data_IF_612113437820
#
_entry.id   IF_612113437820
#
_cell.length_a   1.000
_cell.length_b   1.000
_cell.length_c   1.000
_cell.angle_alpha   90.00
_cell.angle_beta   90.00
_cell.angle_gamma   90.00
#
_symmetry.space_group_name_H-M   'P 1'
#
loop_
_entity.id
_entity.type
_entity.pdbx_description
1 polymer ?
#
# COMPACT_ATOMS: atom_id res chain seq x y z
N UNK A 1 -18.37 36.95 -2.19
CA UNK A 1 -18.88 35.67 -2.89
C UNK A 1 -17.77 34.48 -2.85
N UNK A 2 -17.09 34.46 -1.42
CA UNK A 2 -16.16 33.29 -1.45
C UNK A 2 -16.71 32.07 -2.32
N UNK A 3 -15.44 32.35 -3.05
CA UNK A 3 -15.76 30.94 -4.21
C UNK A 3 -14.72 29.85 -3.19
N UNK A 4 -15.93 29.20 -2.29
CA UNK A 4 -14.53 27.68 -2.02
C UNK A 4 -14.48 26.88 -2.94
N UNK A 5 -13.48 27.08 -3.42
CA UNK A 5 -12.68 26.03 -4.35
C UNK A 5 -13.08 24.78 -3.77
N UNK A 6 -13.67 23.59 -4.68
CA UNK A 6 -13.75 22.32 -4.26
C UNK A 6 -12.71 21.90 -3.62
N UNK A 7 -12.08 21.85 -2.64
CA UNK A 7 -11.01 20.66 -2.48
C UNK A 7 -10.76 18.91 -4.05
N UNK A 8 -9.88 19.38 -4.28
CA UNK A 8 -9.57 18.36 -5.52
C UNK A 8 -9.78 16.49 -4.91
N UNK A 9 -10.05 15.75 -5.22
CA UNK A 9 -10.23 14.66 -4.91
C UNK A 9 -8.22 13.97 -4.74
N UNK A 10 -8.24 13.54 -3.57
CA UNK A 10 -6.54 12.77 -4.20
C UNK A 10 -6.86 11.59 -5.15
N UNK A 11 -5.50 11.65 -5.98
CA UNK A 11 -5.37 10.66 -6.89
C UNK A 11 -4.88 9.16 -6.47
N UNK A 12 -5.04 8.29 -5.83
CA UNK A 12 -4.41 6.98 -5.26
C UNK A 12 -3.85 5.58 -5.90
N UNK A 13 -2.75 5.64 -6.19
CA UNK A 13 -2.45 4.20 -6.89
C UNK A 13 -2.12 3.81 -5.93
N UNK A 14 -3.48 2.41 -6.43
CA UNK A 14 -3.24 1.05 -5.46
C UNK A 14 -2.93 -0.35 -5.75
N UNK A 15 -2.26 -0.85 -5.13
CA UNK A 15 -1.45 -1.85 -5.04
C UNK A 15 -1.67 -3.23 -4.28
N UNK A 16 -2.52 -3.99 -4.91
CA UNK A 16 -3.02 -5.49 -4.41
C UNK A 16 -2.18 -6.03 -3.27
N UNK A 17 -2.64 -7.36 -2.60
CA UNK A 17 -1.86 -8.43 -1.96
C UNK A 17 -1.40 -9.78 -3.10
N UNK A 18 -0.46 -9.98 -2.20
CA UNK A 18 0.37 -11.20 -2.80
C UNK A 18 -0.74 -11.91 -3.12
N UNK A 19 -0.77 -12.66 -4.50
CA UNK A 19 -1.15 -13.72 -5.56
C UNK A 19 -3.04 -13.03 -5.33
N UNK A 20 -2.96 -12.02 -5.68
CA UNK A 20 -4.47 -11.34 -5.81
C UNK A 20 -4.43 -10.63 -7.56
N UNK A 21 -5.47 -9.59 -7.40
CA UNK A 21 -5.15 -8.56 -8.94
C UNK A 21 -5.97 -7.01 -8.41
N UNK A 22 -5.73 -6.11 -8.98
CA UNK A 22 -6.09 -5.10 -8.99
C UNK A 22 -7.29 -4.78 -8.48
N UNK A 23 -8.54 -5.58 -9.31
CA UNK A 23 -9.78 -5.89 -9.71
C UNK A 23 -10.05 -6.16 -8.06
N UNK A 24 -9.72 -7.77 -7.24
CA UNK A 24 -9.78 -7.88 -6.12
C UNK A 24 -9.69 -7.02 -5.45
N UNK A 25 -8.49 -6.27 -5.36
CA UNK A 25 -8.41 -5.13 -4.40
C UNK A 25 -9.57 -3.96 -4.54
N UNK A 26 -10.12 -3.87 -5.36
CA UNK A 26 -11.52 -2.57 -5.89
C UNK A 26 -12.46 -3.08 -5.08
N UNK A 27 -12.66 -4.80 -5.27
CA UNK A 27 -13.70 -5.34 -4.67
C UNK A 27 -13.41 -5.53 -3.23
N UNK A 28 -12.14 -5.35 -2.69
CA UNK A 28 -12.14 -5.61 -1.07
C UNK A 28 -12.49 -4.43 -0.36
N UNK A 29 -12.55 -2.88 -1.19
CA UNK A 29 -12.36 -1.48 -0.87
C UNK A 29 -14.01 -1.22 -0.76
N UNK A 30 -14.58 -2.56 -1.53
CA UNK A 30 -16.46 -2.11 -1.16
C UNK A 30 -16.53 -2.14 -0.11
N UNK A 31 -15.94 -3.01 1.12
CA UNK A 31 -16.40 -2.77 2.69
C UNK A 31 -16.81 -1.35 3.39
N UNK A 32 -16.20 -0.54 2.67
CA UNK A 32 -16.19 0.86 3.09
C UNK A 32 -16.87 1.71 2.78
N UNK A 33 -17.83 2.22 3.14
CA UNK A 33 -18.64 3.13 2.98
C UNK A 33 -18.58 3.88 1.83
N UNK A 34 -19.68 4.19 1.15
CA UNK A 34 -19.55 5.03 -0.25
C UNK A 34 -19.30 6.42 -0.13
N UNK A 35 -19.18 7.33 0.66
CA UNK A 35 -18.94 8.46 1.49
C UNK A 35 -17.56 8.65 1.46
N UNK A 36 -16.81 7.49 1.36
CA UNK A 36 -15.43 7.36 2.30
C UNK A 36 -14.87 7.22 0.73
N UNK A 37 -15.14 6.51 -0.22
CA UNK A 37 -14.74 5.89 -0.98
C UNK A 37 -14.84 7.29 -2.05
N UNK A 38 -15.88 8.07 -2.01
CA UNK A 38 -16.06 9.34 -3.27
C UNK A 38 -14.95 9.91 -3.20
N UNK A 39 -14.43 10.30 -1.60
CA UNK A 39 -13.67 11.49 -1.43
C UNK A 39 -11.82 11.35 -2.02
N UNK A 40 -11.72 10.04 -2.74
CA UNK A 40 -10.66 9.42 -3.31
C UNK A 40 -10.78 8.86 -4.90
N UNK A 41 -9.93 9.60 -5.68
CA UNK A 41 -9.66 8.76 -7.16
C UNK A 41 -8.82 7.54 -6.72
N UNK A 42 -9.07 6.50 -6.53
CA UNK A 42 -8.71 5.11 -6.70
C UNK A 42 -8.46 4.28 -7.70
N UNK A 43 -6.89 4.20 -8.23
CA UNK A 43 -6.59 3.44 -9.20
C UNK A 43 -6.18 2.20 -8.85
N UNK A 44 -6.77 1.56 -9.32
CA UNK A 44 -6.26 -0.32 -8.69
C UNK A 44 -5.39 -0.54 -10.29
N UNK A 45 -4.38 -1.22 -10.00
CA UNK A 45 -3.48 -1.64 -10.96
C UNK A 45 -2.68 -3.50 -10.74
N UNK A 46 -2.97 -4.10 -11.67
CA UNK A 46 -2.43 -5.42 -11.40
C UNK A 46 -0.53 -5.60 -11.20
N UNK A 47 -0.23 -6.35 -10.93
CA UNK A 47 1.12 -6.15 -10.26
C UNK A 47 1.48 -7.04 -11.69
N UNK A 48 2.80 -6.96 -11.99
CA UNK A 48 3.94 -7.14 -13.79
C UNK A 48 3.60 -8.49 -13.70
N UNK A 49 3.69 -9.68 -12.92
CA UNK A 49 4.44 -10.99 -12.52
C UNK A 49 3.27 -11.99 -12.16
N UNK A 50 2.52 -12.79 -13.30
CA UNK A 50 1.83 -13.71 -13.18
C UNK A 50 2.31 -14.38 -11.30
N UNK A 51 1.05 -14.32 -11.01
CA UNK A 51 1.60 -15.95 -9.91
C UNK A 51 2.20 -17.39 -10.12
N UNK A 52 3.00 -17.42 -9.26
CA UNK A 52 4.01 -18.96 -9.82
C UNK A 52 3.35 -20.13 -8.98
N UNK A 53 3.24 -20.75 -10.31
CA UNK A 53 2.73 -22.21 -8.91
C UNK A 53 1.41 -22.39 -10.13
N UNK A 54 0.97 -23.60 -9.85
CA UNK A 54 0.16 -24.68 -9.99
C UNK A 54 -1.07 -24.16 -8.77
N UNK A 55 -2.47 -24.93 -9.29
CA UNK A 55 -3.35 -24.51 -7.79
C UNK A 55 -3.33 -24.75 -6.96
N UNK A 56 -2.45 -26.20 -6.35
CA UNK A 56 -1.92 -26.49 -5.34
C UNK A 56 -0.70 -25.48 -4.85
N UNK A 57 0.06 -24.88 -5.45
CA UNK A 57 0.86 -24.06 -5.05
C UNK A 57 0.48 -22.63 -4.67
N UNK A 58 -0.54 -22.40 -5.17
CA UNK A 58 -1.39 -20.84 -5.62
C UNK A 58 -2.00 -21.06 -3.83
N UNK A 59 -2.53 -22.26 -2.93
CA UNK A 59 -3.07 -22.90 -2.30
C UNK A 59 -4.56 -21.63 -1.95
N UNK A 60 -4.42 -20.81 -1.06
CA UNK A 60 -5.92 -20.22 -0.26
C UNK A 60 -6.38 -19.29 -0.99
N UNK A 61 -5.54 -18.91 -2.08
CA UNK A 61 -5.65 -17.92 -3.07
C UNK A 61 -6.03 -18.14 -3.91
N UNK A 62 -5.86 -19.76 -4.40
CA UNK A 62 -6.96 -19.90 -5.38
C UNK A 62 -8.13 -21.07 -5.25
N UNK A 63 -8.51 -21.19 -4.03
CA UNK A 63 -9.95 -21.33 -3.58
C UNK A 63 -10.59 -19.76 -2.97
N UNK A 64 -9.93 -18.98 -3.36
CA UNK A 64 -10.53 -17.55 -2.67
C UNK A 64 -10.95 -16.63 -4.08
N UNK A 65 -9.96 -16.88 -4.77
CA UNK A 65 -9.89 -15.89 -6.08
C UNK A 65 -9.58 -16.51 -7.11
N UNK A 66 -10.90 -15.36 -7.84
CA UNK A 66 -10.57 -16.02 -9.62
C UNK A 66 -9.27 -15.54 -10.23
N UNK A 67 -8.68 -16.74 -11.03
CA UNK A 67 -7.37 -16.01 -12.01
C UNK A 67 -8.09 -15.28 -12.77
N UNK A 68 -6.90 -13.96 -13.78
CA UNK A 68 -6.02 -13.96 -13.00
C UNK A 68 -5.31 -13.22 -11.61
N UNK A 69 -4.20 -14.49 -11.58
CA UNK A 69 -3.31 -13.56 -9.87
C UNK A 69 -2.21 -13.23 -10.14
N UNK A 70 -1.62 -12.10 -9.57
CA UNK A 70 -0.55 -12.11 -9.96
C UNK A 70 0.51 -11.46 -8.38
N UNK A 71 1.77 -11.18 -8.65
CA UNK A 71 2.61 -11.08 -7.43
C UNK A 71 3.35 -9.57 -7.96
N UNK A 72 3.59 -8.69 -6.87
CA UNK A 72 5.00 -7.78 -7.25
C UNK A 72 6.13 -7.68 -7.27
N UNK A 73 6.87 -8.75 -6.83
CA UNK A 73 7.86 -9.93 -6.33
C UNK A 73 7.77 -11.20 -5.45
N UNK A 74 8.81 -11.66 -6.10
CA UNK A 74 8.99 -13.15 -4.95
C UNK A 74 10.08 -13.24 -3.98
N UNK A 75 9.59 -13.70 -3.10
CA UNK A 75 10.52 -13.97 -1.97
C UNK A 75 10.86 -15.12 -1.56
N UNK A 76 11.94 -15.94 -1.33
CA UNK A 76 12.14 -17.00 -0.53
C UNK A 76 11.37 -17.17 1.00
N UNK A 77 11.05 -18.52 1.42
CA UNK A 77 10.46 -19.20 2.16
C UNK A 77 10.80 -18.16 3.65
N UNK A 78 12.08 -17.86 3.60
CA UNK A 78 12.29 -17.02 5.44
C UNK A 78 12.32 -15.66 4.73
N UNK A 79 12.21 -14.62 3.38
CA UNK A 79 12.38 -13.22 3.27
C UNK A 79 13.88 -12.55 3.35
N UNK A 80 14.79 -14.11 3.22
CA UNK A 80 15.93 -13.22 3.13
C UNK A 80 16.48 -13.04 1.30
N UNK A 81 16.22 -13.57 0.75
CA UNK A 81 16.22 -13.09 -0.56
C UNK A 81 14.73 -12.69 -1.74
N UNK A 82 14.70 -11.43 -2.60
CA UNK A 82 13.99 -11.24 -3.30
C UNK A 82 14.30 -11.43 -4.71
N UNK A 83 13.88 -11.78 -5.88
CA UNK A 83 13.56 -11.87 -6.82
C UNK A 83 12.27 -10.64 -7.47
N UNK A 84 12.45 -10.00 -8.77
CA UNK A 84 11.97 -9.41 -9.47
C UNK A 84 11.58 -7.75 -8.73
N UNK A 85 12.65 -7.64 -7.81
CA UNK A 85 11.72 -6.65 -7.25
C UNK A 85 12.33 -5.16 -8.00
N UNK A 86 13.71 -5.04 -8.34
CA UNK A 86 13.78 -3.75 -9.53
C UNK A 86 13.19 -3.66 -10.62
N UNK A 87 12.48 -5.16 -11.08
CA UNK A 87 11.47 -4.92 -12.20
C UNK A 87 10.43 -4.49 -11.58
N UNK A 88 10.00 -4.58 -10.70
CA UNK A 88 8.65 -4.31 -10.06
C UNK A 88 8.78 -2.56 -9.58
N UNK A 89 9.77 -2.07 -9.44
CA UNK A 89 9.82 -0.56 -9.04
C UNK A 89 10.28 0.05 -10.34
N UNK A 90 10.69 -0.21 -11.38
CA UNK A 90 10.51 0.27 -12.64
C UNK A 90 9.64 0.04 -13.20
N UNK A 91 8.38 -1.16 -13.37
CA UNK A 91 6.83 -0.98 -14.23
C UNK A 91 6.34 -0.22 -12.98
N UNK A 92 6.00 0.19 -11.89
CA UNK A 92 5.29 0.80 -10.78
C UNK A 92 5.88 2.48 -11.22
N UNK A 93 6.44 2.78 -11.77
CA UNK A 93 7.64 3.92 -12.18
C UNK A 93 7.53 3.98 -13.31
N UNK A 94 6.98 3.46 -14.38
CA UNK A 94 6.21 3.35 -15.65
C UNK A 94 4.96 4.12 -15.70
N UNK A 95 3.99 3.01 -14.65
CA UNK A 95 2.71 3.33 -14.31
C UNK A 95 2.50 4.31 -14.10
N UNK A 96 3.36 5.12 -12.97
CA UNK A 96 3.14 6.52 -12.19
C UNK A 96 3.17 7.61 -13.61
N UNK A 97 4.33 7.56 -14.30
CA UNK A 97 4.55 8.02 -15.75
C UNK A 97 2.92 8.28 -16.84
N UNK A 98 2.87 7.16 -17.05
CA UNK A 98 1.49 6.74 -18.18
C UNK A 98 0.58 7.17 -17.88
N UNK A 99 0.14 6.68 -16.66
CA UNK A 99 -1.45 7.32 -16.04
C UNK A 99 -1.44 7.92 -14.76
N UNK A 100 -0.12 8.71 -14.25
CA UNK A 100 -0.44 9.76 -13.48
C UNK A 100 -0.59 11.34 -13.86
N UNK A 101 -0.64 11.89 -12.82
CA UNK A 101 0.31 12.41 -11.74
C UNK A 101 -0.56 11.48 -10.58
N UNK A 102 0.04 10.87 -9.35
CA UNK A 102 -0.64 10.46 -8.33
C UNK A 102 -0.46 11.05 -6.93
N UNK A 103 -0.71 11.24 -6.06
CA UNK A 103 -0.96 11.98 -4.80
C UNK A 103 -0.39 11.20 -3.73
N UNK A 104 -0.53 10.15 -3.73
CA UNK A 104 -0.55 9.40 -2.68
C UNK A 104 -0.24 7.64 -2.91
N UNK A 105 0.13 6.33 -2.46
CA UNK A 105 -0.23 5.39 -2.55
C UNK A 105 -1.37 4.31 -1.39
N UNK A 106 -1.73 3.77 -1.64
CA UNK A 106 -2.56 2.80 -0.95
C UNK A 106 -1.92 1.27 -1.22
N UNK A 107 -1.81 0.53 -0.08
CA UNK A 107 -1.23 -1.04 -0.34
C UNK A 107 -1.83 -1.93 0.63
N UNK A 108 -2.43 -2.97 0.34
CA UNK A 108 -2.37 -3.96 1.04
C UNK A 108 -1.33 -5.21 0.76
N UNK A 109 -1.32 -5.54 2.23
CA UNK A 109 -0.54 -7.47 2.80
C UNK A 109 0.91 -6.83 1.29
N UNK A 110 1.18 -7.58 0.67
CA UNK A 110 2.96 -7.64 -0.19
C UNK A 110 2.56 -5.89 -1.06
N UNK A 111 1.18 -5.46 -1.29
CA UNK A 111 1.51 -3.83 -1.72
C UNK A 111 1.17 -2.72 -0.93
N UNK A 112 1.68 -3.09 0.73
CA UNK A 112 1.11 -2.17 1.30
C UNK A 112 2.91 -2.15 1.80
N UNK A 113 3.78 -3.22 1.84
CA UNK A 113 4.85 -3.45 1.94
C UNK A 113 5.74 -2.10 0.73
N UNK A 114 5.74 -2.24 -0.14
CA UNK A 114 5.98 -1.60 -1.32
C UNK A 114 5.39 -0.24 -1.04
N UNK A 115 4.41 0.21 -0.86
CA UNK A 115 3.71 1.37 -1.02
C UNK A 115 4.52 2.15 0.83
N UNK A 116 5.02 1.25 1.38
CA UNK A 116 5.66 1.82 2.96
C UNK A 116 7.13 2.21 2.01
N UNK A 117 7.36 1.02 1.26
CA UNK A 117 9.30 1.79 1.09
C UNK A 117 9.24 2.31 -0.01
N UNK A 118 8.52 2.61 -0.52
CA UNK A 118 8.38 3.41 -1.85
C UNK A 118 8.97 5.23 -1.32
N UNK A 119 8.38 6.05 -0.40
CA UNK A 119 8.58 6.94 -0.27
C UNK A 119 9.99 7.68 0.23
N UNK A 120 10.70 6.79 1.01
CA UNK A 120 11.87 6.55 1.15
C UNK A 120 13.05 6.64 0.29
N UNK A 121 12.75 4.99 -0.97
CA UNK A 121 13.50 5.11 -2.06
C UNK A 121 13.11 5.84 -2.87
N UNK A 122 12.20 7.19 -2.85
CA UNK A 122 12.10 8.01 -3.42
C UNK A 122 13.17 9.08 -2.77
N UNK A 123 13.10 9.44 -1.74
CA UNK A 123 13.96 10.08 -1.02
C UNK A 123 14.93 9.76 -1.10
N UNK A 124 15.80 8.34 -1.34
CA UNK A 124 16.89 8.42 -1.16
C UNK A 124 17.82 8.61 -2.87
N UNK A 125 16.55 8.41 -3.70
CA UNK A 125 16.76 9.04 -5.27
C UNK A 125 17.05 7.46 -6.02
N UNK A 126 16.56 6.25 -5.64
CA UNK A 126 16.78 5.13 -6.24
C UNK A 126 15.36 4.73 -6.44
N UNK A 127 14.04 5.22 -6.52
CA UNK A 127 12.88 5.06 -7.27
C UNK A 127 12.48 6.29 -7.07
N UNK A 128 11.60 6.20 -8.37
CA UNK A 128 10.31 7.09 -8.65
C UNK A 128 11.10 8.38 -9.00
N UNK A 129 12.40 9.09 -9.10
CA UNK A 129 12.98 9.39 -10.12
C UNK A 129 12.03 10.63 -10.56
N UNK A 130 11.80 10.17 -11.51
CA UNK A 130 10.76 10.84 -12.93
C UNK A 130 9.29 11.11 -12.40
N UNK A 131 8.77 11.12 -11.56
CA UNK A 131 7.59 11.29 -11.08
C UNK A 131 7.47 12.08 -9.77
N UNK A 132 6.09 13.02 -9.45
CA UNK A 132 6.17 13.72 -8.29
C UNK A 132 6.31 12.97 -7.18
N UNK A 133 6.88 13.82 -5.87
CA UNK A 133 6.72 13.27 -4.84
C UNK A 133 5.79 12.86 -4.40
N UNK A 134 5.76 11.47 -3.57
CA UNK A 134 4.28 11.06 -3.14
C UNK A 134 4.20 11.79 -1.61
N UNK A 135 2.93 12.37 -1.56
CA UNK A 135 2.73 13.29 -0.51
C UNK A 135 2.03 12.40 0.46
N UNK A 136 1.71 10.81 0.48
CA UNK A 136 1.14 10.46 1.87
C UNK A 136 0.99 8.85 1.16
N UNK A 137 0.74 8.21 1.89
CA UNK A 137 0.05 6.74 2.36
C UNK A 137 -0.38 6.13 3.19
N UNK A 138 -1.46 4.96 2.29
CA UNK A 138 -2.39 4.23 3.01
C UNK A 138 -1.65 2.73 3.51
N UNK A 139 -2.03 2.51 4.18
CA UNK A 139 -1.00 0.80 4.49
C UNK A 139 -2.27 -0.09 5.64
N UNK A 140 -2.45 -1.26 4.69
CA UNK A 140 -3.70 -2.48 5.10
C UNK A 140 -2.75 -3.35 5.67
N UNK A 141 -2.30 -3.77 6.75
CA UNK A 141 -1.49 -4.86 6.84
C UNK A 141 -0.23 -5.10 6.08
N UNK A 142 0.10 -3.99 6.74
CA UNK A 142 1.78 -3.90 6.10
C UNK A 142 2.80 -4.17 6.99
N UNK A 143 3.81 -3.81 6.56
CA UNK A 143 5.41 -4.40 7.60
C UNK A 143 6.61 -3.46 6.75
N UNK A 144 7.35 -3.81 7.00
CA UNK A 144 8.97 -3.33 6.48
C UNK A 144 10.05 -3.57 6.03
N UNK A 145 10.83 -3.82 5.16
CA UNK A 145 11.66 -4.26 4.63
C UNK A 145 12.88 -4.48 5.29
N UNK A 146 14.00 -4.77 5.70
CA UNK A 146 15.08 -4.81 6.86
C UNK A 146 14.42 -4.64 8.46
N UNK A 147 13.01 -5.09 8.38
CA UNK A 147 12.63 -5.26 10.14
C UNK A 147 13.01 -6.94 10.17
N UNK A 148 12.22 -6.65 11.69
CA UNK A 148 13.04 -8.10 12.02
C UNK A 148 12.57 -9.46 11.69
N UNK A 149 11.80 -9.39 10.68
CA UNK A 149 11.28 -10.64 10.10
C UNK A 149 11.26 -10.88 8.62
N UNK A 150 11.72 -9.47 7.77
CA UNK A 150 12.10 -9.58 6.57
C UNK A 150 13.56 -8.73 6.17
N UNK A 151 14.23 -9.37 5.63
CA UNK A 151 15.71 -8.77 5.00
C UNK A 151 15.42 -7.07 4.01
N UNK A 152 16.06 -6.85 4.01
CA UNK A 152 15.67 -5.56 2.62
C UNK A 152 15.87 -5.98 1.79
N UNK A 153 15.37 -5.56 0.15
CA UNK A 153 15.60 -6.22 -1.47
C UNK A 153 17.08 -5.19 -1.45
N UNK A 154 17.98 -5.54 -2.54
CA UNK A 154 18.94 -4.98 -3.23
C UNK A 154 18.88 -3.39 -3.44
N UNK A 155 17.67 -3.13 -3.78
CA UNK A 155 17.67 -1.95 -4.38
C UNK A 155 17.02 -0.99 -3.03
N UNK A 156 16.54 -1.68 -1.96
CA UNK A 156 15.68 -0.20 -0.89
C UNK A 156 16.18 -0.83 0.66
N UNK A 157 17.79 -1.05 0.30
CA UNK A 157 18.56 -1.53 1.41
C UNK A 157 18.63 -0.45 2.43
N UNK A 158 18.06 1.22 2.69
CA UNK A 158 18.31 2.39 2.91
C UNK A 158 16.46 2.87 2.73
N UNK A 159 15.56 2.44 2.44
CA UNK A 159 14.47 2.85 2.26
C UNK A 159 13.74 3.19 3.44
N UNK A 160 13.99 2.82 4.99
CA UNK A 160 13.89 3.40 6.50
C UNK A 160 15.01 3.53 6.76
N UNK A 161 16.00 4.11 6.69
CA UNK A 161 17.40 4.47 7.50
C UNK A 161 16.91 6.12 7.64
N UNK A 162 16.06 6.73 7.29
CA UNK A 162 15.51 8.54 7.39
C UNK A 162 13.91 7.98 8.29
N UNK A 163 13.73 8.62 9.25
CA UNK A 163 11.98 9.14 9.30
C UNK A 163 11.28 9.44 8.07
N UNK A 164 10.22 8.45 7.78
CA UNK A 164 9.54 8.84 6.46
C UNK A 164 8.42 9.83 6.72
N UNK A 165 8.51 11.25 6.59
CA UNK A 165 7.90 12.38 6.72
C UNK A 165 6.34 12.44 5.94
N UNK A 166 6.28 11.62 4.62
CA UNK A 166 5.15 11.73 4.29
C UNK A 166 4.19 11.48 4.89
N UNK A 167 2.54 12.13 5.89
CA UNK A 167 1.57 11.52 6.20
C UNK A 167 1.01 9.91 5.53
N UNK A 168 1.03 9.61 7.07
CA UNK A 168 0.56 7.92 6.81
C UNK A 168 -0.35 7.40 7.21
N UNK A 169 -1.16 6.38 6.85
CA UNK A 169 -2.41 6.29 7.89
C UNK A 169 -2.20 4.42 7.76
N UNK A 170 -2.07 3.79 8.88
CA UNK A 170 -1.67 2.52 8.83
C UNK A 170 -3.11 1.49 9.32
N UNK A 171 -3.52 0.35 8.79
CA UNK A 171 -4.74 -0.64 8.87
C UNK A 171 -4.31 -1.42 10.33
N UNK A 172 -4.60 -1.70 11.22
CA UNK A 172 -3.86 -2.43 11.96
C UNK A 172 -4.81 -3.50 12.46
N UNK A 173 -4.87 -4.89 12.23
CA UNK A 173 -5.67 -6.00 12.64
C UNK A 173 -5.46 -6.78 13.92
N UNK A 174 -6.51 -6.16 15.19
CA UNK A 174 -5.81 -7.03 16.59
C UNK A 174 -5.72 -8.57 15.85
N UNK A 175 -6.50 -9.55 15.04
CA UNK A 175 -6.41 -10.83 14.66
C UNK A 175 -5.46 -10.88 13.97
N UNK A 176 -4.40 -9.80 13.11
CA UNK A 176 -3.39 -10.17 11.76
C UNK A 176 -2.38 -11.06 12.39
N UNK A 177 -2.16 -11.95 11.62
CA UNK A 177 -1.09 -12.70 12.03
C UNK A 177 0.23 -11.86 11.21
N UNK A 178 0.25 -10.68 11.04
CA UNK A 178 1.50 -9.72 10.13
C UNK A 178 1.50 -8.60 11.48
N UNK A 179 0.51 -8.30 12.30
CA UNK A 179 0.04 -7.42 13.37
C UNK A 179 1.79 -7.06 13.86
N UNK A 180 2.83 -7.60 14.57
CA UNK A 180 4.03 -7.29 14.69
C UNK A 180 4.68 -6.52 13.87
N UNK A 181 4.71 -6.98 12.60
CA UNK A 181 5.27 -6.23 11.39
C UNK A 181 4.83 -4.43 11.54
N UNK A 182 3.31 -4.84 11.34
CA UNK A 182 2.73 -3.38 11.53
C UNK A 182 3.11 -2.60 12.36
N UNK A 183 3.06 -3.17 13.65
CA UNK A 183 3.60 -2.27 14.87
C UNK A 183 4.99 -1.76 14.56
N UNK A 184 6.01 -2.78 14.13
CA UNK A 184 7.27 -2.26 13.66
C UNK A 184 7.33 -1.47 12.39
N UNK A 185 6.52 -1.59 11.63
CA UNK A 185 6.60 -0.09 10.33
C UNK A 185 6.48 1.47 11.08
N UNK A 186 5.11 1.31 12.09
CA UNK A 186 4.89 2.96 12.23
C UNK A 186 6.18 3.28 12.83
N UNK A 187 6.99 2.92 13.74
CA UNK A 187 8.60 3.72 13.91
C UNK A 187 9.46 4.03 13.18
N UNK A 188 8.72 3.95 11.74
CA UNK A 188 9.69 4.22 10.49
C UNK A 188 9.05 5.27 10.15
N UNK A 189 7.80 5.95 10.52
CA UNK A 189 7.62 7.12 9.70
C UNK A 189 6.74 8.44 11.24
N UNK A 190 7.07 9.71 10.65
CA UNK A 190 6.40 10.41 11.44
C UNK A 190 5.36 10.83 11.53
N UNK A 191 4.72 10.62 13.01
CA UNK A 191 3.27 10.69 13.39
C UNK A 191 2.37 10.28 12.30
N UNK A 192 2.23 9.08 12.70
CA UNK A 192 1.25 7.42 12.11
C UNK A 192 -0.10 7.97 12.14
N UNK A 193 -1.16 7.95 11.66
CA UNK A 193 -2.37 7.87 11.80
C UNK A 193 -2.42 6.07 12.32
N UNK A 194 -2.74 6.00 12.90
CA UNK A 194 -3.40 4.61 13.46
C UNK A 194 -4.62 4.11 13.39
N UNK A 195 -5.14 3.19 12.33
CA UNK A 195 -6.92 2.84 12.49
C UNK A 195 -6.65 0.89 12.72
N UNK A 196 -6.94 0.73 14.09
CA UNK A 196 -7.41 -0.31 14.58
C UNK A 196 -8.92 -0.97 14.45
N UNK A 197 -8.40 -2.56 14.12
CA UNK A 197 -10.07 -2.83 13.76
C UNK A 197 -9.80 -4.66 14.31
N UNK A 198 -10.83 -4.94 14.77
CA UNK A 198 -10.68 -6.34 15.31
C UNK A 198 -10.59 -7.49 14.61
N UNK A 199 -10.73 -7.46 13.66
CA UNK A 199 -10.59 -8.49 11.86
C UNK A 199 -9.03 -8.63 12.15
N UNK A 200 -8.24 -9.97 11.23
CA UNK A 200 -7.16 -10.02 10.61
C UNK A 200 -6.61 -9.41 9.34
N UNK A 201 -6.27 -10.40 8.67
CA UNK A 201 -5.53 -9.85 7.23
C UNK A 201 -6.30 -9.90 6.48
N UNK A 202 -7.14 -8.49 6.41
CA UNK A 202 -8.29 -8.26 5.65
C UNK A 202 -7.82 -6.99 4.94
N UNK A 203 -8.91 -6.22 4.10
CA UNK A 203 -9.53 -4.80 4.18
C UNK A 203 -10.33 -4.86 5.20
N UNK A 204 -10.41 -3.91 6.16
CA UNK A 204 -11.04 -4.04 7.31
C UNK A 204 -12.82 -3.21 6.48
N UNK A 205 -13.57 -4.09 7.47
CA UNK A 205 -14.90 -3.20 7.31
C UNK A 205 -14.55 -2.20 8.36
N UNK A 206 -14.95 -0.85 8.25
CA UNK A 206 -14.86 0.57 8.60
C UNK A 206 -16.35 0.57 9.50
N UNK A 207 -16.02 0.74 10.97
CA UNK A 207 -17.30 1.18 11.88
C UNK A 207 -17.21 2.92 11.70
N UNK A 208 -17.80 3.29 12.53
CA UNK A 208 -18.35 4.87 13.07
C UNK A 208 -17.11 5.30 13.02
N UNK A 209 -16.59 5.28 13.77
CA UNK A 209 -15.19 5.49 13.88
C UNK A 209 -13.45 5.45 13.34
N UNK A 210 -14.23 4.09 12.71
CA UNK A 210 -12.84 4.02 11.41
C UNK A 210 -12.96 4.60 10.65
N UNK A 211 -14.30 5.13 10.40
CA UNK A 211 -14.75 6.11 9.09
C UNK A 211 -14.34 7.78 9.17
N UNK A 212 -14.73 7.89 10.44
CA UNK A 212 -14.11 9.32 10.67
C UNK A 212 -12.75 9.48 10.60
N UNK A 213 -11.64 8.53 11.60
CA UNK A 213 -10.71 8.36 11.18
C UNK A 213 -9.80 8.92 9.87
N UNK A 214 -10.51 8.08 8.86
CA UNK A 214 -10.25 7.98 7.46
C UNK A 214 -10.49 9.59 6.93
N UNK A 215 -11.87 9.57 7.10
CA UNK A 215 -12.11 11.14 6.89
C UNK A 215 -11.44 12.22 7.25
N UNK A 216 -10.99 12.29 8.07
CA UNK A 216 -9.80 13.40 9.04
C UNK A 216 -8.62 13.38 8.55
N UNK A 217 -8.39 11.95 8.20
CA UNK A 217 -6.91 11.91 7.40
C UNK A 217 -7.12 12.24 5.94
N UNK A 218 -8.00 11.92 5.17
CA UNK A 218 -8.21 12.58 4.09
C UNK A 218 -8.42 13.68 3.38
N UNK A 219 -9.26 14.53 4.62
CA UNK A 219 -9.37 16.34 4.69
C UNK A 219 -7.73 16.89 4.99
N UNK A 220 -7.19 16.18 5.79
CA UNK A 220 -5.50 16.62 6.00
C UNK A 220 -4.95 16.56 4.90
N UNK A 221 -4.60 15.61 3.96
CA UNK A 221 -4.60 15.49 2.86
C UNK A 221 -4.73 16.13 1.73
N UNK A 222 -5.95 16.66 1.66
CA UNK A 222 -6.90 17.62 0.73
C UNK A 222 -6.13 19.11 0.88
N UNK A 223 -5.63 19.59 2.28
CA UNK A 223 -4.94 20.60 2.31
C UNK A 223 -3.86 21.00 1.77
N UNK A 224 -2.69 19.79 1.87
CA UNK A 224 -1.56 19.59 1.24
C UNK A 224 -1.67 19.41 -0.36
N UNK A 225 -2.93 19.38 -1.09
CA UNK A 225 -2.56 19.25 -2.53
C UNK A 225 -2.98 20.60 -3.59
#
# INVERSE_FOLDING_TARGET
MDGQQLARKPRVLCFHGFRTSGKIFEEQTQVWPEFVREKMDLVFVDAPFPAEGGLEELGVAAELFDPPLYEWFQANKDFSEYRNFDECIAFVEDCMTRIGPFDGLMGFSQGAFLSAALPGMQAEGVALTCVPKIKFVMLISGGKFGGSNFSSPKLAPNAFSSPIECPSLHFLGEKDFGLTNGIELLDSFVDPVVLNHPQGHVVPKLDEKGSETMIKFIEKIQELL
#
